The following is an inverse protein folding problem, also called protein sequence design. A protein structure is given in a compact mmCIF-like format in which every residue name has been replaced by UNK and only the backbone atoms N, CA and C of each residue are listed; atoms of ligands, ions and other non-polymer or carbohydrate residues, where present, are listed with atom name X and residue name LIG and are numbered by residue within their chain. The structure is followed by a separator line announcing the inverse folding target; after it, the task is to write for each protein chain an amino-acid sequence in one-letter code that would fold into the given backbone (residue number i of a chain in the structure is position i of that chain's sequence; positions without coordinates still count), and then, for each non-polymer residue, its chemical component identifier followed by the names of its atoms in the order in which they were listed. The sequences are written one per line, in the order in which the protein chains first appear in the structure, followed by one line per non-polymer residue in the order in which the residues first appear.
data_IF_514352915650
#
_entry.id   IF_514352915650
#
_cell.length_a   1.000
_cell.length_b   1.000
_cell.length_c   1.000
_cell.angle_alpha   90.00
_cell.angle_beta   90.00
_cell.angle_gamma   90.00
#
_symmetry.space_group_name_H-M   'P 1'
#
loop_
_entity.id
_entity.type
_entity.pdbx_description
1 polymer ?
#
# COMPACT_ATOMS: atom_id res chain seq x y z
N UNK A 1 -16.41 29.53 -26.21
CA UNK A 1 -16.11 28.72 -24.76
C UNK A 1 -15.46 27.29 -25.47
N UNK A 2 -15.54 26.71 -26.54
CA UNK A 2 -15.00 24.92 -26.90
C UNK A 2 -13.25 25.41 -27.59
N UNK A 3 -13.30 26.70 -27.81
CA UNK A 3 -11.95 27.62 -28.70
C UNK A 3 -11.12 27.06 -27.57
N UNK A 4 -11.34 28.51 -26.32
CA UNK A 4 -10.29 28.74 -25.54
C UNK A 4 -10.23 27.44 -24.70
N UNK A 5 -10.88 27.00 -24.58
CA UNK A 5 -10.69 25.16 -23.63
C UNK A 5 -9.57 24.36 -24.63
N UNK A 6 -9.47 24.31 -25.76
CA UNK A 6 -8.71 23.88 -26.45
C UNK A 6 -7.26 24.58 -26.44
N UNK A 7 -7.11 25.97 -26.99
CA UNK A 7 -5.77 26.59 -26.30
C UNK A 7 -5.72 26.58 -25.82
N UNK A 8 -6.07 26.56 -24.45
CA UNK A 8 -5.64 26.49 -22.83
C UNK A 8 -4.69 24.74 -22.60
N UNK A 9 -5.87 24.02 -23.14
CA UNK A 9 -5.07 22.37 -23.33
C UNK A 9 -3.95 22.16 -23.93
N UNK A 10 -3.39 22.86 -25.27
CA UNK A 10 -2.56 22.97 -25.99
C UNK A 10 -1.42 23.34 -25.34
N UNK A 11 -1.58 24.87 -25.07
CA UNK A 11 -0.75 25.49 -23.86
C UNK A 11 -0.24 25.02 -22.90
N UNK A 12 -1.11 24.30 -21.68
CA UNK A 12 -0.62 23.38 -20.92
C UNK A 12 0.55 22.15 -20.98
N UNK A 13 0.48 21.79 -22.24
CA UNK A 13 1.28 20.48 -23.04
C UNK A 13 2.74 21.01 -23.13
N UNK A 14 2.94 22.65 -23.74
CA UNK A 14 4.04 23.22 -23.71
C UNK A 14 4.73 23.50 -22.54
N UNK A 15 4.08 24.32 -21.30
CA UNK A 15 4.72 24.20 -20.05
C UNK A 15 4.88 23.66 -19.47
N UNK A 16 4.01 21.97 -19.27
CA UNK A 16 4.50 20.82 -18.88
C UNK A 16 5.56 20.30 -19.56
N UNK A 17 5.86 20.12 -20.83
CA UNK A 17 7.39 19.88 -21.44
C UNK A 17 8.40 21.00 -21.06
N UNK A 18 8.38 22.42 -21.09
CA UNK A 18 9.19 22.87 -20.08
C UNK A 18 9.55 22.38 -18.57
N UNK A 19 8.43 22.82 -18.16
CA UNK A 19 8.95 22.32 -16.51
C UNK A 19 9.20 20.79 -16.60
N UNK A 20 8.73 19.80 -17.09
CA UNK A 20 9.71 18.55 -17.23
C UNK A 20 10.76 18.32 -17.59
N UNK A 21 11.88 19.41 -18.72
CA UNK A 21 12.87 20.18 -19.16
C UNK A 21 13.45 20.40 -18.20
N UNK A 22 13.42 21.17 -17.10
CA UNK A 22 14.40 21.67 -15.56
C UNK A 22 14.24 20.38 -14.78
N UNK A 23 13.74 19.41 -14.91
CA UNK A 23 14.07 17.95 -13.92
C UNK A 23 15.14 17.05 -14.97
N UNK A 24 14.96 17.45 -15.96
CA UNK A 24 15.93 16.37 -17.20
C UNK A 24 16.87 16.81 -16.44
N UNK A 25 17.91 18.02 -15.81
CA UNK A 25 18.93 17.60 -15.48
C UNK A 25 19.11 16.91 -14.35
N UNK A 26 17.99 17.25 -13.24
CA UNK A 26 18.57 16.32 -12.24
C UNK A 26 18.29 15.01 -12.10
N UNK A 27 17.62 14.00 -13.35
CA UNK A 27 17.14 12.75 -13.68
C UNK A 27 17.79 11.86 -13.00
N UNK A 28 19.23 11.99 -12.63
CA UNK A 28 19.75 11.09 -11.72
C UNK A 28 19.60 11.01 -10.59
N UNK A 29 19.27 11.97 -9.45
CA UNK A 29 17.94 11.67 -8.16
C UNK A 29 17.00 10.84 -8.60
N UNK A 30 16.35 11.80 -9.29
CA UNK A 30 15.00 11.45 -9.87
C UNK A 30 14.78 9.85 -9.69
N UNK A 31 15.61 9.98 -11.00
CA UNK A 31 15.46 8.02 -10.99
C UNK A 31 15.86 7.33 -10.11
N UNK A 32 16.72 7.51 -9.38
CA UNK A 32 17.02 7.05 -7.92
C UNK A 32 16.10 6.64 -6.80
N UNK A 33 15.37 7.97 -6.91
CA UNK A 33 14.17 7.80 -5.73
C UNK A 33 12.99 7.17 -6.53
N UNK A 34 12.60 7.04 -7.67
CA UNK A 34 11.88 6.03 -8.19
C UNK A 34 12.32 4.81 -8.00
N UNK A 35 13.36 4.82 -8.23
CA UNK A 35 13.99 2.81 -7.62
C UNK A 35 13.96 2.86 -6.74
N UNK A 36 13.98 3.76 -5.05
CA UNK A 36 13.82 3.78 -4.40
C UNK A 36 12.31 3.08 -4.02
N UNK A 37 11.54 4.08 -4.85
CA UNK A 37 10.27 3.77 -4.09
C UNK A 37 9.27 2.51 -4.76
N UNK A 38 10.29 1.70 -6.02
CA UNK A 38 9.98 0.41 -6.43
C UNK A 38 10.39 -0.69 -5.41
N UNK A 39 11.76 -0.44 -4.54
CA UNK A 39 12.10 -1.49 -3.84
C UNK A 39 11.17 -1.18 -2.65
N UNK A 40 10.71 -0.03 -2.48
CA UNK A 40 9.89 0.22 -1.12
C UNK A 40 8.27 -0.53 -1.47
N UNK A 41 7.53 -0.17 -2.16
CA UNK A 41 6.84 -1.06 -2.65
C UNK A 41 6.75 -2.31 -2.43
N UNK A 42 7.79 -3.33 -3.33
CA UNK A 42 8.49 -4.40 -2.70
C UNK A 42 8.90 -5.03 -1.64
N UNK A 43 9.07 -4.30 -0.29
CA UNK A 43 8.96 -4.42 0.93
C UNK A 43 8.03 -4.24 1.34
N UNK A 44 7.07 -3.41 1.18
CA UNK A 44 5.68 -3.20 1.85
C UNK A 44 4.67 -4.15 1.32
N UNK A 45 4.96 -5.09 0.41
CA UNK A 45 4.64 -6.31 0.16
C UNK A 45 4.44 -7.66 0.58
N UNK A 46 6.02 -7.76 1.18
CA UNK A 46 6.52 -8.53 2.12
C UNK A 46 5.82 -8.46 3.45
N UNK A 47 5.01 -7.32 3.84
CA UNK A 47 4.33 -7.37 4.98
C UNK A 47 3.22 -8.41 5.10
N UNK A 48 2.26 -8.35 4.73
CA UNK A 48 0.89 -9.09 4.33
C UNK A 48 1.63 -10.84 4.40
N UNK A 49 2.66 -11.13 3.58
CA UNK A 49 2.98 -12.44 3.29
C UNK A 49 3.76 -13.05 4.56
N UNK A 50 4.63 -11.97 5.54
CA UNK A 50 4.85 -12.37 6.56
C UNK A 50 4.03 -12.91 7.29
N UNK A 51 2.97 -11.88 7.20
CA UNK A 51 1.60 -12.17 8.30
C UNK A 51 0.71 -12.91 7.70
N UNK A 52 1.06 -13.43 6.62
CA UNK A 52 -0.01 -15.03 6.10
C UNK A 52 0.76 -15.91 6.64
N UNK A 53 2.52 -15.95 6.47
CA UNK A 53 3.31 -17.20 6.87
C UNK A 53 2.94 -17.18 8.70
N UNK A 54 2.78 -16.09 9.14
CA UNK A 54 2.52 -16.11 10.65
C UNK A 54 1.46 -16.99 10.95
N UNK A 55 0.39 -16.38 10.78
CA UNK A 55 -1.03 -17.03 11.17
C UNK A 55 -0.89 -18.25 10.61
N UNK A 56 -0.95 -18.36 9.16
CA UNK A 56 -1.01 -20.15 8.65
C UNK A 56 -0.26 -21.02 9.50
N UNK A 57 1.30 -20.77 9.64
CA UNK A 57 2.08 -22.14 10.00
C UNK A 57 2.11 -21.89 11.77
N UNK A 58 1.75 -20.90 12.08
CA UNK A 58 2.26 -20.87 13.74
C UNK A 58 0.94 -20.38 14.56
N UNK A 59 -0.02 -19.64 13.96
CA UNK A 59 -1.04 -19.37 14.54
C UNK A 59 -2.30 -20.36 14.48
N UNK A 60 -2.39 -20.37 13.41
CA UNK A 60 -3.73 -21.15 13.33
C UNK A 60 -3.34 -22.58 12.55
N UNK A 61 -2.57 -23.10 13.23
CA UNK A 61 -1.82 -24.72 12.82
C UNK A 61 -2.28 -25.85 13.51
N UNK A 62 -3.64 -25.59 12.71
CA UNK A 62 -4.27 -26.94 13.12
C UNK A 62 -4.33 -27.72 11.80
N UNK A 63 -5.16 -28.98 12.04
CA UNK A 63 -5.07 -29.83 11.36
C UNK A 63 -6.26 -31.14 11.48
N UNK A 64 -6.87 -31.58 10.56
CA UNK A 64 -8.14 -32.42 10.34
C UNK A 64 -7.43 -33.68 9.63
N UNK A 65 -7.83 -34.85 10.06
CA UNK A 65 -7.63 -36.07 10.15
C UNK A 65 -8.59 -36.40 8.52
N UNK A 66 -8.15 -36.87 7.09
CA UNK A 66 -8.31 -37.65 6.72
C UNK A 66 -8.18 -38.99 5.82
N UNK A 67 -9.01 -39.99 5.21
CA UNK A 67 -8.89 -40.51 4.75
C UNK A 67 -9.22 -40.74 2.87
N UNK A 68 -7.66 -39.82 2.20
CA UNK A 68 -8.16 -39.89 0.60
C UNK A 68 -7.81 -41.40 -0.22
N UNK A 69 -8.78 -41.16 -0.85
CA UNK A 69 -7.69 -42.32 -2.07
C UNK A 69 -6.54 -42.48 -2.77
N UNK A 70 -6.09 -43.30 -3.42
CA UNK A 70 -4.53 -43.26 -4.08
C UNK A 70 -4.89 -41.78 -5.15
N UNK A 71 -5.71 -41.72 -5.61
CA UNK A 71 -6.14 -40.76 -6.73
C UNK A 71 -6.23 -39.47 -6.77
N UNK A 72 -6.68 -39.15 -5.64
CA UNK A 72 -6.88 -38.23 -4.33
C UNK A 72 -5.79 -37.59 -3.80
N UNK A 73 -4.83 -37.92 -3.57
CA UNK A 73 -3.42 -38.12 -2.76
C UNK A 73 -2.78 -37.14 -3.54
N UNK A 74 -2.90 -37.65 -5.08
CA UNK A 74 -2.18 -36.86 -6.08
C UNK A 74 -2.67 -35.25 -6.00
N UNK A 75 -3.80 -35.09 -6.33
CA UNK A 75 -5.08 -34.17 -6.67
C UNK A 75 -4.31 -32.84 -5.18
N UNK A 76 -4.59 -33.69 -4.11
CA UNK A 76 -4.28 -32.31 -2.72
C UNK A 76 -2.59 -32.18 -2.82
N UNK A 77 -2.13 -32.99 -3.34
CA UNK A 77 -0.34 -32.80 -3.52
C UNK A 77 -0.27 -31.59 -4.41
N UNK A 78 -1.04 -31.86 -5.43
CA UNK A 78 -1.01 -31.01 -6.21
C UNK A 78 -0.91 -29.29 -6.32
N UNK A 79 -1.88 -29.03 -5.13
CA UNK A 79 -2.25 -27.68 -4.72
C UNK A 79 -0.96 -27.26 -3.77
N UNK A 80 -0.72 -28.01 -2.64
CA UNK A 80 0.64 -27.85 -1.90
C UNK A 80 1.19 -28.92 -1.65
N UNK A 81 2.46 -29.44 -1.25
CA UNK A 81 3.19 -30.99 -1.94
C UNK A 81 3.31 -31.37 -0.32
N UNK A 82 3.41 -30.39 0.57
CA UNK A 82 3.79 -30.39 1.97
C UNK A 82 2.06 -30.43 2.78
N UNK A 83 0.85 -30.71 1.82
CA UNK A 83 -0.25 -30.82 2.88
C UNK A 83 -0.34 -31.85 3.47
N UNK A 84 0.16 -32.93 3.02
CA UNK A 84 -0.17 -34.46 4.02
C UNK A 84 0.69 -35.22 4.53
N UNK A 85 0.63 -34.72 5.79
CA UNK A 85 1.27 -35.69 6.86
C UNK A 85 0.79 -37.00 7.53
N UNK A 86 1.62 -37.99 6.39
CA UNK A 86 0.82 -39.36 6.90
C UNK A 86 0.99 -39.62 8.64
N UNK A 87 -0.29 -40.26 8.70
CA UNK A 87 -0.56 -40.46 10.45
C UNK A 87 -0.24 -42.27 9.97
N UNK A 88 -0.72 -42.96 9.49
CA UNK A 88 -1.48 -43.81 9.50
C UNK A 88 -0.97 -44.46 8.13
N UNK A 89 -1.10 -45.66 7.93
CA UNK A 89 -1.53 -46.50 5.95
C UNK A 89 -2.47 -45.72 5.51
N UNK A 90 -4.33 -45.88 6.19
CA UNK A 90 -4.78 -45.03 5.42
C UNK A 90 -5.11 -43.54 5.85
N UNK A 91 -4.81 -43.38 6.96
CA UNK A 91 -5.00 -41.77 7.55
C UNK A 91 -4.06 -40.82 7.13
N UNK A 92 -4.23 -39.65 6.71
CA UNK A 92 -3.60 -38.74 6.50
C UNK A 92 -3.84 -37.05 7.35
N UNK A 93 -3.04 -36.71 8.43
CA UNK A 93 -3.57 -35.13 8.37
C UNK A 93 -3.25 -34.13 7.30
N UNK A 94 -4.33 -33.42 7.40
CA UNK A 94 -3.77 -31.94 6.18
C UNK A 94 -4.27 -30.58 7.26
N UNK A 95 -3.56 -29.71 6.49
CA UNK A 95 -3.86 -28.54 7.22
C UNK A 95 -4.89 -27.55 6.87
N UNK A 96 -5.43 -27.37 8.07
CA UNK A 96 -6.93 -26.51 7.84
C UNK A 96 -6.64 -25.25 7.04
N UNK A 97 -5.98 -24.70 6.53
CA UNK A 97 -5.46 -23.62 5.26
C UNK A 97 -5.47 -24.76 4.43
N UNK A 98 -4.90 -25.58 3.91
CA UNK A 98 -4.70 -26.64 2.62
C UNK A 98 -6.27 -27.03 2.40
N UNK A 99 -7.42 -27.20 3.35
CA UNK A 99 -8.32 -27.82 3.15
C UNK A 99 -9.06 -26.88 2.31
N UNK A 100 -9.04 -25.58 3.00
CA UNK A 100 -10.24 -24.23 2.80
C UNK A 100 -9.55 -24.13 1.39
N UNK A 101 -8.39 -24.30 0.36
CA UNK A 101 -8.08 -24.38 -0.99
C UNK A 101 -8.41 -25.36 -1.15
N UNK A 102 -8.95 -26.22 -1.28
CA UNK A 102 -9.56 -27.26 -1.94
C UNK A 102 -10.62 -26.69 -2.77
N UNK A 103 -11.24 -27.24 -3.81
CA UNK A 103 -12.22 -27.18 -4.30
C UNK A 103 -13.67 -27.47 -3.43
N UNK A 104 -14.75 -26.85 -3.19
CA UNK A 104 -15.58 -27.25 -1.98
C UNK A 104 -16.06 -28.48 -2.24
N UNK A 105 -16.88 -28.49 -3.76
CA UNK A 105 -16.87 -30.00 -4.07
C UNK A 105 -16.15 -31.22 -3.44
N UNK A 106 -15.41 -31.12 -3.94
CA UNK A 106 -14.28 -31.98 -3.21
C UNK A 106 -14.51 -32.26 -1.81
N UNK A 107 -14.22 -30.61 -0.93
CA UNK A 107 -13.87 -31.45 0.54
C UNK A 107 -15.43 -31.50 0.60
N UNK A 108 -16.65 -31.11 0.51
CA UNK A 108 -18.02 -31.82 0.71
C UNK A 108 -18.48 -33.20 0.87
N UNK A 109 -17.95 -33.53 -0.50
CA UNK A 109 -17.03 -34.88 -0.59
C UNK A 109 -16.72 -35.93 0.45
N UNK A 110 -15.68 -35.82 0.86
CA UNK A 110 -15.01 -36.17 2.17
C UNK A 110 -15.80 -36.18 3.14
N UNK A 111 -16.67 -35.13 3.50
CA UNK A 111 -17.42 -34.73 4.66
C UNK A 111 -18.67 -35.95 4.34
N UNK A 112 -19.41 -35.91 3.50
CA UNK A 112 -20.25 -36.42 3.46
C UNK A 112 -19.96 -37.77 3.53
N UNK A 113 -18.86 -38.67 2.83
CA UNK A 113 -18.40 -39.78 2.70
C UNK A 113 -18.15 -40.07 4.53
N UNK A 114 -17.81 -38.89 5.12
CA UNK A 114 -17.38 -39.65 6.63
C UNK A 114 -15.73 -39.79 6.42
N UNK A 115 -15.04 -39.81 5.53
CA UNK A 115 -13.73 -40.00 5.17
C UNK A 115 -13.07 -38.28 5.76
N UNK A 116 -13.73 -36.82 6.44
CA UNK A 116 -12.83 -36.05 7.20
C UNK A 116 -13.39 -35.88 8.05
N UNK A 117 -12.86 -35.97 9.15
CA UNK A 117 -12.91 -35.80 10.80
C UNK A 117 -13.24 -34.42 11.12
N UNK A 118 -14.44 -34.22 11.45
CA UNK A 118 -15.11 -32.74 11.72
C UNK A 118 -14.19 -32.43 13.14
N UNK A 119 -13.86 -33.15 13.67
CA UNK A 119 -12.96 -32.61 15.17
C UNK A 119 -11.62 -32.19 14.44
N UNK A 120 -11.17 -31.08 15.26
CA UNK A 120 -9.57 -30.22 14.68
C UNK A 120 -8.66 -30.84 15.73
N UNK A 121 -7.34 -30.97 15.17
CA UNK A 121 -6.51 -31.41 16.36
C UNK A 121 -4.98 -30.47 15.84
N UNK A 122 -4.69 -30.16 17.31
CA UNK A 122 -3.02 -29.25 16.75
C UNK A 122 -2.23 -30.51 16.94
N UNK A 123 -1.23 -30.14 16.05
CA UNK A 123 0.47 -31.21 15.81
C UNK A 123 1.32 -30.14 16.33
N UNK A 124 1.77 -31.33 16.75
CA UNK A 124 2.97 -31.16 18.16
C UNK A 124 3.95 -32.32 17.94
N UNK A 125 5.25 -31.73 17.70
CA UNK A 125 6.25 -32.61 18.12
C UNK A 125 6.82 -33.16 19.89
N UNK A 126 6.85 -34.03 20.45
CA UNK A 126 6.38 -34.36 21.61
C UNK A 126 7.46 -33.98 22.42
N UNK A 127 7.01 -32.28 23.83
CA UNK A 127 8.20 -32.44 24.46
C UNK A 127 8.71 -33.09 25.12
N UNK A 128 9.36 -32.89 25.71
CA UNK A 128 10.54 -33.42 26.41
C UNK A 128 10.25 -33.68 27.99
N UNK A 129 8.94 -33.55 28.26
CA UNK A 129 8.60 -33.45 29.65
C UNK A 129 7.12 -34.41 29.88
N UNK A 130 7.73 -35.60 30.60
CA UNK A 130 6.21 -36.80 31.04
C UNK A 130 5.35 -36.34 31.69
N UNK A 131 4.93 -34.99 31.91
CA UNK A 131 4.18 -34.44 32.95
C UNK A 131 2.81 -34.09 32.09
N UNK A 132 2.55 -33.41 31.03
CA UNK A 132 1.45 -33.46 29.71
C UNK A 132 0.71 -34.49 29.80
N UNK A 133 0.85 -35.87 29.09
CA UNK A 133 1.05 -37.32 28.64
C UNK A 133 -0.44 -37.83 29.87
N UNK A 134 -0.42 -37.31 30.66
CA UNK A 134 -0.94 -38.27 31.89
C UNK A 134 -2.97 -37.71 31.75
N UNK A 135 -3.03 -36.55 30.86
CA UNK A 135 -4.28 -35.78 30.88
C UNK A 135 -5.32 -35.94 29.46
N UNK A 136 -4.45 -36.61 28.42
CA UNK A 136 -4.45 -35.90 27.38
C UNK A 136 -5.15 -37.42 26.37
N UNK A 137 -6.21 -37.79 25.77
CA UNK A 137 -6.50 -38.87 24.75
C UNK A 137 -5.43 -38.17 23.69
N UNK A 138 -4.27 -39.04 23.07
CA UNK A 138 -3.28 -38.53 22.14
C UNK A 138 -3.18 -40.49 21.59
N UNK A 139 -2.68 -39.90 20.16
CA UNK A 139 -2.56 -40.97 19.33
C UNK A 139 -1.11 -40.73 18.95
N UNK A 140 -0.27 -41.77 19.04
CA UNK A 140 1.11 -41.44 18.57
C UNK A 140 1.08 -42.13 17.48
N UNK A 141 2.28 -41.31 16.46
CA UNK A 141 2.23 -41.60 15.12
C UNK A 141 3.97 -41.00 14.67
N UNK A 142 4.65 -41.92 14.35
CA UNK A 142 6.21 -41.65 14.48
C UNK A 142 6.49 -40.17 14.60
N UNK A 143 6.92 -40.14 16.64
CA UNK A 143 7.39 -38.57 16.83
C UNK A 143 6.06 -37.89 16.89
N UNK A 144 5.05 -37.40 16.05
CA UNK A 144 4.12 -36.43 15.87
C UNK A 144 3.06 -36.80 16.89
N UNK A 145 1.99 -35.87 17.79
CA UNK A 145 1.16 -36.07 18.52
C UNK A 145 0.20 -35.52 18.54
N UNK A 146 -0.93 -35.52 18.52
CA UNK A 146 -2.16 -34.92 18.38
C UNK A 146 -2.93 -34.74 19.49
N UNK A 147 -3.17 -33.28 19.95
CA UNK A 147 -4.41 -32.99 20.77
C UNK A 147 -5.80 -32.10 20.18
N UNK A 148 -6.50 -32.82 20.67
CA UNK A 148 -7.83 -32.19 20.24
C UNK A 148 -8.08 -30.90 20.67
N UNK A 149 -8.39 -30.43 19.57
CA UNK A 149 -8.85 -28.29 19.94
C UNK A 149 -9.76 -28.06 21.32
N UNK A 150 -10.72 -29.22 21.73
CA UNK A 150 -11.60 -29.12 23.09
C UNK A 150 -10.70 -29.61 24.08
N UNK A 151 -9.64 -30.87 23.97
CA UNK A 151 -9.04 -30.96 24.82
C UNK A 151 -8.01 -30.23 25.33
N UNK A 152 -7.42 -29.10 24.46
CA UNK A 152 -6.94 -28.40 24.28
C UNK A 152 -6.98 -26.99 25.04
N UNK A 153 -8.41 -26.58 25.46
CA UNK A 153 -9.20 -25.44 25.76
C UNK A 153 -9.35 -25.83 27.28
N UNK A 154 -8.94 -27.17 27.71
CA UNK A 154 -9.24 -27.78 29.22
C UNK A 154 -7.59 -27.49 30.01
N UNK A 155 -6.51 -27.09 28.69
CA UNK A 155 -4.94 -27.17 29.56
C UNK A 155 -5.07 -25.69 30.25
N UNK A 156 -4.18 -25.53 31.48
CA UNK A 156 -3.66 -24.53 31.95
C UNK A 156 -3.06 -23.23 30.50
N UNK A 157 -3.11 -22.76 31.27
CA UNK A 157 -1.94 -21.23 30.17
C UNK A 157 -0.50 -21.74 30.05
N UNK A 158 -0.07 -21.93 30.54
CA UNK A 158 1.01 -22.53 30.94
C UNK A 158 1.57 -23.89 30.51
N UNK A 159 0.96 -24.71 30.71
CA UNK A 159 0.99 -26.06 29.22
C UNK A 159 0.36 -25.98 28.31
N UNK A 160 -0.28 -25.01 27.61
CA UNK A 160 -0.05 -24.93 26.51
C UNK A 160 0.67 -24.11 25.70
N UNK A 161 1.43 -23.55 26.41
CA UNK A 161 2.59 -22.54 26.18
C UNK A 161 3.79 -23.43 25.99
N UNK A 162 3.96 -24.55 27.12
CA UNK A 162 4.75 -25.59 26.57
C UNK A 162 5.04 -25.91 25.50
N UNK A 163 3.45 -26.82 25.19
CA UNK A 163 3.28 -27.14 23.58
C UNK A 163 3.55 -26.49 22.52
N UNK A 164 2.93 -25.61 22.42
CA UNK A 164 3.26 -24.46 21.61
C UNK A 164 4.56 -23.64 21.55
N UNK A 165 5.77 -23.64 21.92
CA UNK A 165 6.86 -22.94 22.00
C UNK A 165 8.00 -22.88 21.08
N UNK A 166 7.06 -24.56 20.05
CA UNK A 166 8.01 -24.09 18.70
C UNK A 166 7.48 -23.14 18.05
N UNK A 167 5.99 -22.50 17.76
CA UNK A 167 4.97 -21.85 17.10
C UNK A 167 5.47 -20.27 17.74
N UNK A 168 5.74 -19.90 18.83
CA UNK A 168 6.01 -18.96 19.59
C UNK A 168 7.38 -18.51 19.24
N UNK A 169 8.40 -19.57 19.28
CA UNK A 169 9.61 -19.39 18.62
C UNK A 169 9.11 -18.86 16.86
N UNK A 170 8.56 -19.40 16.24
CA UNK A 170 8.63 -19.14 14.95
C UNK A 170 7.58 -17.92 14.77
N UNK A 171 6.80 -17.44 15.65
CA UNK A 171 6.35 -16.07 15.56
C UNK A 171 7.26 -14.92 16.01
N UNK A 172 8.24 -15.18 16.70
CA UNK A 172 9.17 -14.09 17.63
C UNK A 172 10.34 -13.75 16.23
N UNK A 173 10.88 -15.38 15.66
CA UNK A 173 11.51 -15.17 14.27
C UNK A 173 10.56 -14.07 13.41
N UNK A 174 9.84 -14.50 12.85
CA UNK A 174 8.98 -13.46 11.92
C UNK A 174 9.01 -12.17 12.35
N UNK A 175 8.72 -12.18 13.74
CA UNK A 175 8.45 -10.70 14.28
C UNK A 175 9.59 -10.12 13.96
N UNK A 176 10.60 -10.48 14.68
CA UNK A 176 12.03 -9.87 14.16
C UNK A 176 12.69 -9.69 13.13
N UNK A 177 12.27 -10.36 11.79
CA UNK A 177 12.44 -10.39 10.48
C UNK A 177 11.78 -9.12 10.16
N UNK A 178 10.07 -8.67 10.81
CA UNK A 178 9.19 -7.81 10.38
C UNK A 178 9.47 -6.50 10.82
N UNK A 179 10.10 -6.73 12.26
CA UNK A 179 11.14 -5.38 12.93
C UNK A 179 12.01 -4.68 11.91
N UNK A 180 12.84 -5.94 11.54
CA UNK A 180 14.29 -5.73 10.38
C UNK A 180 13.32 -4.71 9.17
N UNK A 181 12.77 -4.87 8.76
CA UNK A 181 12.09 -4.52 7.79
C UNK A 181 11.57 -2.94 7.38
N UNK A 182 10.93 -3.24 8.41
CA UNK A 182 10.13 -1.95 9.43
C UNK A 182 11.04 -1.00 9.15
N UNK A 183 12.66 -1.06 9.95
CA UNK A 183 13.45 -0.31 10.26
C UNK A 183 14.04 0.11 8.65
N UNK A 184 13.76 -0.98 7.65
CA UNK A 184 14.83 -0.61 6.15
C UNK A 184 13.86 0.27 5.46
N UNK A 185 12.84 -0.35 5.99
CA UNK A 185 11.72 0.38 5.11
C UNK A 185 11.34 1.95 5.75
N UNK A 186 11.75 2.29 6.76
CA UNK A 186 11.54 3.36 7.34
C UNK A 186 12.90 4.11 6.88
N UNK A 187 14.03 3.47 6.86
CA UNK A 187 15.26 4.46 5.89
C UNK A 187 15.20 4.82 4.99
N UNK A 188 14.85 3.67 3.90
CA UNK A 188 14.50 3.88 2.76
C UNK A 188 13.40 5.12 2.16
N UNK A 189 12.40 4.76 2.98
CA UNK A 189 11.51 5.94 2.88
C UNK A 189 11.85 7.27 2.97
N UNK A 190 12.51 7.59 3.89
CA UNK A 190 13.46 8.99 4.48
C UNK A 190 14.47 9.15 3.72
N UNK A 191 14.87 8.42 3.16
CA UNK A 191 16.16 8.56 1.80
C UNK A 191 15.00 9.31 0.78
N UNK A 192 14.12 8.55 0.67
CA UNK A 192 13.13 8.60 -0.72
C UNK A 192 13.06 9.95 -1.14
N UNK A 193 12.48 10.46 0.31
CA UNK A 193 11.47 12.00 0.47
C UNK A 193 12.68 13.08 0.47
N UNK A 194 13.96 12.48 1.18
CA UNK A 194 14.81 13.52 0.99
C UNK A 194 15.29 13.92 0.00
N UNK A 195 15.81 12.84 -0.55
CA UNK A 195 16.37 12.71 -2.17
C UNK A 195 15.23 13.16 -3.12
N UNK A 196 13.88 13.53 -3.30
CA UNK A 196 13.53 14.17 -3.69
C UNK A 196 12.84 15.37 -3.66
N UNK A 197 13.09 15.76 -2.22
CA UNK A 197 12.53 17.28 -1.80
C UNK A 197 13.96 17.94 -2.06
N UNK A 198 15.47 17.74 -2.20
CA UNK A 198 16.42 18.13 -2.26
C UNK A 198 16.47 18.14 -3.90
N UNK A 199 16.11 16.92 -4.80
CA UNK A 199 15.66 17.58 -6.30
C UNK A 199 14.96 18.85 -6.65
N UNK A 200 13.83 18.79 -6.02
CA UNK A 200 12.96 19.70 -6.11
C UNK A 200 13.42 21.01 -5.87
N UNK A 201 14.28 21.16 -4.35
CA UNK A 201 15.04 23.01 -3.94
C UNK A 201 15.51 23.12 -5.44
N UNK A 202 16.83 22.07 -5.71
CA UNK A 202 17.69 22.52 -7.21
C UNK A 202 16.83 22.39 -8.13
N UNK A 203 15.79 22.11 -8.58
CA UNK A 203 15.20 22.66 -10.03
C UNK A 203 14.43 23.77 -9.82
N UNK A 204 14.30 24.22 -8.67
CA UNK A 204 13.19 25.76 -8.26
C UNK A 204 14.42 26.75 -8.10
N UNK A 205 15.71 26.48 -7.50
CA UNK A 205 16.90 27.58 -7.28
C UNK A 205 17.17 28.01 -9.19
N UNK A 206 16.97 26.72 -9.76
CA UNK A 206 17.63 27.19 -11.58
C UNK A 206 16.41 27.68 -11.99
N UNK A 207 14.98 27.54 -11.67
CA UNK A 207 14.16 28.26 -12.19
C UNK A 207 13.85 29.52 -11.96
N UNK A 208 14.35 30.19 -10.54
CA UNK A 208 15.00 30.93 -9.48
C UNK A 208 16.09 32.04 -10.76
N UNK A 209 16.60 31.22 -10.62
CA UNK A 209 17.99 31.83 -11.61
C UNK A 209 17.67 32.48 -12.84
N UNK A 210 17.10 31.83 -13.30
CA UNK A 210 16.93 31.68 -15.27
C UNK A 210 15.97 33.00 -15.31
N UNK A 211 14.83 33.24 -14.31
CA UNK A 211 14.03 34.39 -13.94
C UNK A 211 14.82 35.66 -13.75
N UNK A 212 15.21 35.17 -12.58
CA UNK A 212 16.14 36.24 -12.72
C UNK A 212 16.95 36.94 -13.67
N UNK A 213 17.96 35.99 -14.12
CA UNK A 213 18.60 36.29 -15.19
C UNK A 213 18.24 37.10 -16.32
N UNK A 214 16.84 36.11 -16.30
CA UNK A 214 16.16 37.02 -17.88
C UNK A 214 15.44 37.98 -17.69
N UNK A 215 14.80 38.95 -16.26
CA UNK A 215 14.82 40.12 -15.88
C UNK A 215 15.48 41.05 -16.34
N UNK A 216 17.03 40.73 -15.42
CA UNK A 216 17.99 41.27 -16.19
C UNK A 216 18.60 42.08 -17.27
N UNK A 217 18.25 41.13 -18.23
CA UNK A 217 18.87 41.23 -19.83
C UNK A 217 17.85 42.03 -20.38
N UNK A 218 16.40 42.64 -19.58
CA UNK A 218 15.52 43.16 -20.71
C UNK A 218 15.53 44.52 -20.95
N UNK A 219 15.21 45.20 -21.89
CA UNK A 219 15.53 46.55 -22.33
C UNK A 219 14.85 47.30 -20.98
N UNK A 220 14.99 48.44 -20.50
CA UNK A 220 14.43 49.45 -19.98
C UNK A 220 13.01 49.82 -20.52
N UNK A 221 12.24 50.25 -21.75
CA UNK A 221 11.17 50.37 -22.18
C UNK A 221 10.57 49.12 -21.66
N UNK A 222 10.94 47.43 -21.32
CA UNK A 222 9.98 46.94 -21.13
C UNK A 222 9.59 47.40 -19.44
N UNK A 223 10.09 47.61 -18.75
CA UNK A 223 10.31 48.08 -17.45
C UNK A 223 9.16 49.36 -17.31
N UNK A 224 9.07 50.59 -18.45
CA UNK A 224 8.15 51.08 -18.03
C UNK A 224 6.53 51.07 -18.61
N UNK A 225 6.80 49.79 -18.94
CA UNK A 225 5.49 49.17 -19.49
C UNK A 225 4.84 47.85 -18.71
N UNK A 226 5.70 47.64 -18.09
CA UNK A 226 5.27 46.27 -16.78
C UNK A 226 5.63 47.43 -14.80
N UNK A 227 4.63 47.45 -14.07
CA UNK A 227 4.74 47.34 -12.95
C UNK A 227 5.46 46.49 -12.06
N UNK A 228 6.92 47.52 -11.87
CA UNK A 228 7.55 46.59 -10.90
C UNK A 228 6.82 45.38 -9.86
N UNK A 229 5.69 46.10 -8.87
CA UNK A 229 4.91 44.96 -7.83
C UNK A 229 4.07 43.50 -8.72
N UNK A 230 4.14 44.08 -9.90
CA UNK A 230 3.74 42.49 -11.01
C UNK A 230 4.95 41.91 -11.21
N UNK A 231 6.18 42.27 -11.70
CA UNK A 231 7.39 41.34 -11.74
C UNK A 231 7.60 40.82 -10.32
N UNK A 232 7.77 41.76 -8.88
CA UNK A 232 8.24 40.95 -8.04
C UNK A 232 7.53 40.02 -7.77
N UNK A 233 5.97 40.02 -7.67
CA UNK A 233 4.65 39.16 -7.68
C UNK A 233 4.92 37.63 -8.42
N UNK A 234 5.44 37.90 -9.79
CA UNK A 234 5.32 36.90 -10.73
C UNK A 234 6.98 36.64 -10.33
N UNK A 235 7.87 37.17 -9.82
CA UNK A 235 9.38 36.47 -9.68
C UNK A 235 9.08 35.34 -7.86
N UNK A 236 8.76 36.09 -7.25
CA UNK A 236 8.05 35.41 -6.03
C UNK A 236 7.19 34.41 -6.08
N UNK A 237 5.52 34.72 -6.16
CA UNK A 237 4.44 34.36 -5.44
C UNK A 237 4.39 32.92 -7.07
N UNK A 238 4.18 33.14 -8.42
CA UNK A 238 3.99 32.76 -9.20
C UNK A 238 5.21 30.88 -9.03
N UNK A 239 6.70 31.55 -8.68
CA UNK A 239 7.60 31.03 -8.78
C UNK A 239 7.28 29.63 -7.78
N UNK A 240 6.90 30.11 -6.19
CA UNK A 240 6.31 29.43 -5.14
C UNK A 240 5.17 28.71 -5.72
N UNK A 241 4.48 28.91 -6.36
CA UNK A 241 2.63 27.73 -6.87
C UNK A 241 3.81 26.92 -7.77
N UNK A 242 4.64 27.39 -8.38
CA UNK A 242 5.54 25.99 -8.99
C UNK A 242 6.04 25.47 -8.03
N UNK A 243 6.69 25.85 -6.70
CA UNK A 243 7.69 24.80 -6.25
C UNK A 243 6.64 24.08 -5.66
N UNK A 244 5.52 24.49 -4.91
CA UNK A 244 4.26 23.20 -4.72
C UNK A 244 4.28 22.74 -5.24
N UNK A 245 4.13 22.67 -6.57
CA UNK A 245 3.47 22.09 -7.54
C UNK A 245 4.66 21.03 -8.06
N UNK A 246 5.81 20.93 -8.00
CA UNK A 246 6.99 20.25 -8.51
C UNK A 246 6.93 19.35 -7.43
N UNK A 247 7.07 19.86 -6.08
CA UNK A 247 7.45 19.09 -4.60
C UNK A 247 6.39 18.17 -4.54
N UNK A 248 5.11 18.46 -4.83
CA UNK A 248 3.80 17.68 -4.91
C UNK A 248 3.63 16.35 -5.61
N UNK A 249 3.86 16.94 -6.64
CA UNK A 249 4.33 15.82 -8.00
C UNK A 249 5.15 14.94 -8.30
N UNK A 250 6.75 15.61 -7.55
CA UNK A 250 7.98 14.54 -7.66
C UNK A 250 7.71 13.58 -6.17
N UNK A 251 7.32 13.98 -5.15
CA UNK A 251 7.25 13.47 -3.72
C UNK A 251 6.23 12.74 -3.73
N UNK A 252 4.33 12.69 -4.23
CA UNK A 252 3.38 12.60 -4.02
C UNK A 252 3.27 11.50 -4.85
N UNK A 253 2.68 11.69 -6.44
CA UNK A 253 2.08 11.78 -7.38
C UNK A 253 2.74 10.51 -8.03
N UNK A 254 4.15 10.35 -8.08
CA UNK A 254 4.94 9.67 -8.47
C UNK A 254 4.71 8.03 -7.45
N UNK A 255 5.27 8.41 -6.16
CA UNK A 255 4.95 7.43 -5.48
C UNK A 255 3.57 7.07 -5.25
N UNK A 256 2.29 7.67 -5.37
CA UNK A 256 1.46 6.83 -4.98
C UNK A 256 0.90 6.05 -6.55
N UNK A 257 1.52 6.24 -7.38
CA UNK A 257 1.27 5.39 -8.72
C UNK A 257 2.05 4.47 -9.12
N UNK A 258 3.29 4.47 -8.80
CA UNK A 258 4.84 2.98 -8.32
C UNK A 258 4.00 2.59 -7.66
N UNK A 259 3.52 2.59 -6.53
CA UNK A 259 3.22 2.09 -5.14
C UNK A 259 1.92 1.18 -5.36
N UNK A 260 0.87 2.09 -6.09
CA UNK A 260 -0.47 1.10 -6.47
C UNK A 260 -0.55 0.27 -7.54
N UNK A 261 0.69 0.54 -8.57
CA UNK A 261 0.79 -0.49 -9.58
C UNK A 261 1.54 -1.58 -9.10
N UNK A 262 2.52 -1.34 -8.47
CA UNK A 262 3.12 -2.60 -7.63
C UNK A 262 2.52 -3.60 -7.17
N UNK A 263 1.37 -2.49 -6.37
CA UNK A 263 0.16 -3.54 -5.00
C UNK A 263 -0.45 -4.39 -6.44
N UNK A 264 -1.50 -3.59 -7.03
CA UNK A 264 -1.89 -4.16 -7.76
C UNK A 264 -1.82 -5.82 -8.84
N UNK A 265 -0.06 -5.47 -9.59
CA UNK A 265 0.41 -6.50 -9.81
C UNK A 265 0.94 -7.70 -9.20
N UNK A 266 1.33 -7.46 -7.66
CA UNK A 266 1.28 -8.41 -7.01
C UNK A 266 -0.14 -9.34 -6.13
N UNK A 267 -1.19 -8.47 -5.82
CA UNK A 267 -1.87 -8.80 -5.71
C UNK A 267 -2.76 -9.82 -6.34
N UNK A 268 -2.86 -9.46 -7.85
CA UNK A 268 -3.06 -10.66 -9.54
C UNK A 268 -2.25 -11.78 -9.34
N UNK A 269 -0.96 -11.68 -8.91
CA UNK A 269 0.04 -13.09 -9.15
C UNK A 269 -0.12 -13.21 -7.62
N UNK A 270 -0.82 -13.44 -6.55
CA UNK A 270 -0.99 -13.69 -5.21
C UNK A 270 -2.64 -14.24 -5.61
N UNK A 271 -3.32 -13.62 -5.44
CA UNK A 271 -4.41 -14.76 -5.87
C UNK A 271 -5.28 -13.64 -7.08
N UNK A 272 -5.75 -14.13 -8.42
CA UNK A 272 -6.17 -13.65 -9.32
C UNK A 272 -8.12 -13.01 -9.21
N UNK A 273 -8.42 -14.15 -8.51
CA UNK A 273 -9.71 -14.29 -8.27
C UNK A 273 -10.46 -13.24 -7.67
N UNK A 274 -9.80 -13.33 -5.87
CA UNK A 274 -10.15 -12.45 -5.01
C UNK A 274 -9.40 -11.28 -5.25
N UNK A 275 -8.33 -10.79 -6.02
CA UNK A 275 -8.22 -9.17 -6.55
C UNK A 275 -8.97 -8.88 -7.36
N UNK A 276 -9.63 -9.83 -8.31
CA UNK A 276 -10.63 -9.06 -9.56
C UNK A 276 -11.90 -8.70 -8.79
N UNK A 277 -12.37 -9.52 -7.75
CA UNK A 277 -13.30 -9.18 -6.86
C UNK A 277 -13.34 -7.38 -5.87
N UNK A 278 -12.13 -7.97 -5.53
CA UNK A 278 -11.67 -6.65 -5.36
C UNK A 278 -11.57 -5.15 -5.53
N UNK A 279 -11.07 -5.63 -7.54
CA UNK A 279 -11.24 -4.36 -7.90
C UNK A 279 -12.60 -3.52 -8.73
N UNK A 280 -13.59 -4.65 -8.55
CA UNK A 280 -15.07 -4.17 -8.86
C UNK A 280 -14.92 -3.18 -7.67
N UNK A 281 -14.34 -2.43 -6.99
CA UNK A 281 -14.61 -0.82 -5.83
C UNK A 281 -14.31 -0.16 -6.66
N UNK A 282 -12.89 -0.03 -7.43
CA UNK A 282 -11.86 0.96 -7.98
C UNK A 282 -13.25 1.62 -8.88
N UNK A 283 -13.91 1.39 -9.76
CA UNK A 283 -14.84 2.02 -10.85
C UNK A 283 -15.65 2.87 -10.05
N UNK A 284 -16.50 2.11 -9.15
CA UNK A 284 -17.19 2.82 -7.80
C UNK A 284 -16.63 4.21 -7.46
N UNK A 285 -15.35 4.05 -6.30
CA UNK A 285 -14.51 5.04 -6.00
C UNK A 285 -14.59 6.16 -7.47
N UNK A 286 -13.83 5.67 -8.22
CA UNK A 286 -13.72 6.81 -9.24
C UNK A 286 -14.81 7.31 -9.74
N UNK A 287 -15.86 7.07 -10.15
CA UNK A 287 -17.53 7.87 -10.36
C UNK A 287 -17.63 8.45 -9.06
N UNK A 288 -18.08 8.30 -8.03
CA UNK A 288 -17.85 9.08 -6.72
C UNK A 288 -16.93 10.32 -6.34
N UNK A 289 -15.51 10.39 -7.01
CA UNK A 289 -14.39 10.93 -7.08
C UNK A 289 -14.80 12.29 -8.27
N UNK A 290 -15.20 11.62 -9.43
CA UNK A 290 -15.71 12.45 -10.54
C UNK A 290 -16.91 13.36 -10.14
N UNK A 291 -17.66 13.11 -9.64
CA UNK A 291 -19.02 13.38 -9.20
C UNK A 291 -18.72 14.47 -8.50
N UNK A 292 -17.98 14.15 -6.80
CA UNK A 292 -17.52 15.19 -5.53
C UNK A 292 -16.28 16.32 -6.89
N UNK A 293 -15.51 15.79 -7.73
CA UNK A 293 -14.52 16.78 -8.51
C UNK A 293 -15.26 17.60 -9.05
N UNK A 294 -16.22 17.39 -9.90
CA UNK A 294 -17.17 18.53 -10.67
C UNK A 294 -18.26 18.95 -9.28
N UNK A 295 -18.52 19.02 -8.12
CA UNK A 295 -19.57 19.25 -7.33
C UNK A 295 -18.41 21.19 -6.81
N UNK A 296 -16.86 19.89 -5.96
CA UNK A 296 -16.58 20.96 -5.49
C UNK A 296 -16.00 22.24 -6.47
N UNK A 297 -15.27 22.13 -7.41
CA UNK A 297 -14.84 22.87 -8.64
C UNK A 297 -16.21 23.99 -8.89
N UNK A 298 -17.52 23.45 -8.72
CA UNK A 298 -18.44 24.95 -9.02
C UNK A 298 -18.24 25.82 -7.51
N UNK A 299 -17.70 25.07 -6.49
CA UNK A 299 -18.33 25.40 -5.20
C UNK A 299 -16.74 26.78 -5.15
N UNK A 300 -15.50 26.01 -5.79
CA UNK A 300 -14.82 27.18 -5.51
C UNK A 300 -14.84 28.30 -6.99
N UNK A 301 -15.03 28.00 -7.95
CA UNK A 301 -15.52 28.72 -8.64
C UNK A 301 -16.51 30.36 -8.22
N UNK A 302 -17.53 29.54 -7.07
CA UNK A 302 -18.16 30.79 -6.46
C UNK A 302 -17.52 31.26 -5.63
N UNK A 303 -16.99 30.62 -4.57
CA UNK A 303 -16.21 31.24 -3.66
C UNK A 303 -15.02 32.66 -4.12
N UNK A 304 -14.49 32.30 -5.24
CA UNK A 304 -13.56 32.80 -5.98
C UNK A 304 -14.09 34.33 -6.15
N UNK A 305 -15.57 34.33 -7.00
CA UNK A 305 -16.30 35.48 -7.02
C UNK A 305 -16.90 36.00 -6.22
N UNK A 306 -17.12 35.09 -5.16
CA UNK A 306 -17.64 36.25 -4.10
C UNK A 306 -16.28 37.26 -3.14
N UNK A 307 -14.93 36.33 -3.28
CA UNK A 307 -14.06 36.71 -2.79
C UNK A 307 -13.58 38.22 -3.35
N UNK A 308 -13.60 38.08 -4.87
CA UNK A 308 -13.58 39.34 -5.70
C UNK A 308 -14.34 40.59 -5.49
N UNK A 309 -15.90 39.88 -5.34
CA UNK A 309 -16.70 41.19 -5.54
C UNK A 309 -16.61 41.87 -3.57
N UNK A 310 -16.48 40.69 -2.38
CA UNK A 310 -15.60 41.36 -1.38
C UNK A 310 -14.34 42.46 -1.77
N UNK A 311 -13.24 42.07 -2.05
CA UNK A 311 -12.42 42.67 -2.47
C UNK A 311 -12.29 44.31 -2.90
N UNK A 312 -13.33 43.86 -4.38
CA UNK A 312 -13.71 45.25 -4.85
C UNK A 312 -14.39 46.14 -3.79
N UNK A 313 -15.52 45.85 -2.73
CA UNK A 313 -16.30 46.80 -2.21
C UNK A 313 -15.25 47.16 -0.91
N UNK A 314 -14.58 46.33 -0.47
CA UNK A 314 -13.58 47.00 0.50
C UNK A 314 -12.52 48.19 -0.08
N UNK A 315 -12.08 47.90 -1.26
CA UNK A 315 -11.58 48.92 -1.71
C UNK A 315 -11.29 49.92 -2.24
N UNK A 316 -13.25 49.84 -2.91
CA UNK A 316 -14.21 50.86 -2.73
C UNK A 316 -14.20 52.08 -1.55
N UNK A 317 -14.42 50.99 -0.90
CA UNK A 317 -15.02 51.56 0.82
C UNK A 317 -13.84 52.54 1.43
N UNK A 318 -12.49 52.20 1.01
CA UNK A 318 -11.22 52.40 1.49
C UNK A 318 -10.85 53.83 0.59
N UNK A 319 -11.06 53.47 -0.54
CA UNK A 319 -10.69 54.60 -1.72
C UNK A 319 -11.71 55.90 -1.19
N UNK A 320 -13.05 55.95 -1.04
CA UNK A 320 -14.06 56.37 -0.53
C UNK A 320 -14.32 56.99 0.81
N UNK A 321 -13.39 56.38 1.62
CA UNK A 321 -13.45 56.72 3.37
C UNK A 321 -13.54 58.07 3.62
N UNK A 322 -13.19 58.98 3.36
CA UNK A 322 -13.44 60.28 3.05
C UNK A 322 -14.67 61.48 2.81
N UNK A 323 -15.26 60.07 1.60
CA UNK A 323 -16.38 61.14 1.40
C UNK A 323 -17.72 60.09 2.43
N UNK A 324 -17.04 58.66 2.85
CA UNK A 324 -18.50 58.19 3.73
C UNK A 324 -18.33 58.86 5.19
N UNK A 325 -17.25 59.38 5.26
CA UNK A 325 -16.96 60.24 6.66
C UNK A 325 -17.76 61.61 6.79
N UNK A 326 -17.91 62.10 6.07
CA UNK A 326 -18.41 63.53 5.64
C UNK A 326 -19.87 63.24 5.72
#
# INVERSE_FOLDING_TARGET
MYEEDRIRKVSNRIIIKRLLGYLGREKRLIIGAIILTIILTGILLIFPYLTKMAIDNYIISTVQIIQPEEEEIELIKSFNTEALIRLDEEKFAIKSNTLSSLPSSFVQELYNTKRLQVEKYYLFKAPYNDIIWKVVDYSEFKNIRLISHNALKKLSIKEVLILRASDIKGVKHIAYIFLALLIVHLGITFASIFALAYAGQIVMHRIRETVFTHLQRLKLSFFDRMPSGRLVTRATNDIEKLNEFFTDVLTGLFQDVFQCAGVMIVMIHLEPRLSLVSFTVIPLIAVAMSLFRRRIRRVYQRARLLLARLNSKISESLNGIKVIQL
#
